data_IF_667957733456
#
_entry.id   IF_667957733456
#
_cell.length_a   1.000
_cell.length_b   1.000
_cell.length_c   1.000
_cell.angle_alpha   90.00
_cell.angle_beta   90.00
_cell.angle_gamma   90.00
#
_symmetry.space_group_name_H-M   'P 1'
#
loop_
_entity.id
_entity.type
_entity.pdbx_description
1 polymer ?
#
# COMPACT_ATOMS: atom_id res chain seq x y z
N UNK A 1 1.16 16.21 2.00
CA UNK A 1 0.82 16.04 3.11
C UNK A 1 0.37 17.40 4.03
N UNK A 2 -1.33 16.92 4.78
CA UNK A 2 -1.66 18.62 5.55
C UNK A 2 -2.15 18.45 6.83
N UNK A 3 -0.90 18.42 7.78
CA UNK A 3 -1.01 18.11 8.73
C UNK A 3 -2.45 18.90 10.04
N UNK A 4 -3.00 18.58 10.53
CA UNK A 4 -4.09 18.44 11.59
C UNK A 4 -5.33 18.36 10.41
N UNK A 5 -5.38 18.24 9.23
CA UNK A 5 -6.66 17.72 8.44
C UNK A 5 -6.89 16.39 8.39
N UNK A 6 -8.58 16.49 8.80
CA UNK A 6 -8.98 14.87 8.65
C UNK A 6 -9.15 14.47 7.25
N UNK A 7 -8.82 13.37 7.18
CA UNK A 7 -8.88 12.54 5.83
C UNK A 7 -10.38 12.23 5.74
N UNK A 8 -11.11 11.01 4.56
CA UNK A 8 -12.40 10.83 4.29
C UNK A 8 -12.79 10.43 5.40
N UNK A 9 -12.06 9.56 6.20
CA UNK A 9 -12.61 8.75 7.56
C UNK A 9 -13.60 7.68 6.88
N UNK A 10 -13.16 7.15 5.50
CA UNK A 10 -13.67 5.64 5.26
C UNK A 10 -13.12 4.62 6.07
N UNK A 11 -11.91 4.47 6.22
CA UNK A 11 -11.67 3.32 7.01
C UNK A 11 -11.03 4.14 8.75
N UNK A 12 -11.33 3.53 9.73
CA UNK A 12 -10.15 4.11 11.09
C UNK A 12 -9.12 3.85 10.32
N UNK A 13 -8.32 4.62 11.40
CA UNK A 13 -6.65 4.56 11.41
C UNK A 13 -5.78 5.70 11.07
N UNK A 14 -4.94 5.96 11.09
CA UNK A 14 -3.80 6.75 11.62
C UNK A 14 -2.52 7.08 10.19
N UNK A 15 -2.00 7.88 9.66
CA UNK A 15 -1.10 7.95 8.31
C UNK A 15 -0.07 8.73 9.87
N UNK A 16 1.07 8.10 9.74
CA UNK A 16 1.85 8.20 10.70
C UNK A 16 3.48 8.52 9.96
N UNK A 17 4.24 9.37 10.42
CA UNK A 17 5.68 9.53 9.34
C UNK A 17 6.49 8.24 10.27
N UNK A 18 7.27 8.21 9.32
CA UNK A 18 8.70 7.28 9.85
C UNK A 18 9.45 8.35 10.70
N UNK A 19 9.82 7.57 11.46
CA UNK A 19 10.80 7.25 12.43
C UNK A 19 12.08 6.97 12.78
N UNK A 20 13.13 7.21 13.07
CA UNK A 20 14.10 6.13 12.77
C UNK A 20 15.42 6.24 11.93
N UNK A 21 16.28 5.77 11.94
CA UNK A 21 17.73 5.68 11.07
C UNK A 21 17.81 5.82 9.57
N UNK A 22 16.46 5.35 8.81
CA UNK A 22 16.63 4.90 7.40
C UNK A 22 16.33 5.98 7.19
N UNK A 23 16.25 6.97 5.59
CA UNK A 23 16.56 8.12 4.96
C UNK A 23 15.22 7.93 5.11
N UNK A 24 14.45 9.51 5.04
CA UNK A 24 12.67 9.72 4.85
C UNK A 24 12.72 10.81 3.75
N UNK A 25 12.02 10.79 2.67
CA UNK A 25 11.16 9.31 2.67
C UNK A 25 11.64 7.97 1.99
N UNK A 26 11.02 6.97 2.61
CA UNK A 26 11.07 5.64 1.70
C UNK A 26 10.73 6.25 0.48
N UNK A 27 11.91 5.90 -0.34
CA UNK A 27 12.45 5.99 -2.09
C UNK A 27 12.84 5.09 -2.60
N UNK A 28 12.08 4.05 -3.38
CA UNK A 28 12.61 3.37 -4.29
C UNK A 28 11.68 1.87 -4.53
N UNK A 29 12.41 1.00 -4.87
CA UNK A 29 11.40 -0.43 -4.98
C UNK A 29 11.81 -1.30 -3.79
N UNK A 30 10.22 -1.63 -3.23
CA UNK A 30 10.11 -2.41 -2.02
C UNK A 30 9.52 -3.76 -2.15
N UNK A 31 9.41 -4.92 -1.56
CA UNK A 31 8.11 -5.59 -1.63
C UNK A 31 7.00 -5.54 -1.13
N UNK A 32 6.06 -5.40 -1.40
CA UNK A 32 4.59 -5.70 -1.28
C UNK A 32 4.34 -7.32 -1.01
N UNK A 33 4.16 -7.84 0.28
CA UNK A 33 4.06 -8.85 0.60
C UNK A 33 2.15 -9.09 0.95
N UNK A 34 1.92 -10.39 0.29
CA UNK A 34 0.45 -10.46 0.82
C UNK A 34 0.09 -10.94 2.07
N UNK A 35 -0.48 -10.86 2.77
CA UNK A 35 -0.83 -11.37 4.54
C UNK A 35 -1.87 -12.08 4.52
N UNK A 36 -3.19 -12.09 2.93
CA UNK A 36 -4.27 -12.12 3.28
C UNK A 36 -4.79 -12.83 1.70
N UNK A 37 -5.62 -13.31 1.43
CA UNK A 37 -6.23 -13.43 0.13
C UNK A 37 -6.85 -12.20 -0.40
N UNK A 38 -6.38 -11.36 -1.32
CA UNK A 38 -7.01 -10.56 -2.34
C UNK A 38 -7.09 -10.75 -3.54
N UNK A 39 -7.98 -9.97 -4.73
CA UNK A 39 -7.71 -10.15 -5.84
C UNK A 39 -6.42 -9.12 -6.56
N UNK A 40 -5.81 -8.02 -5.70
CA UNK A 40 -4.73 -7.59 -6.05
C UNK A 40 -3.57 -8.52 -6.46
N UNK A 41 -3.48 -9.14 -5.57
CA UNK A 41 -2.06 -10.16 -5.23
C UNK A 41 -1.96 -11.86 -5.48
N UNK A 42 -1.18 -11.92 -6.34
CA UNK A 42 -0.97 -13.14 -6.13
C UNK A 42 0.14 -13.65 -5.14
N UNK A 43 0.09 -14.78 -4.69
CA UNK A 43 1.30 -15.18 -3.69
C UNK A 43 2.57 -15.58 -5.04
N UNK A 44 3.92 -14.75 -4.29
CA UNK A 44 4.46 -14.06 -3.09
C UNK A 44 4.32 -12.62 -2.92
N UNK A 45 3.48 -12.00 -3.90
CA UNK A 45 3.07 -10.65 -4.28
C UNK A 45 4.13 -10.37 -5.12
N UNK A 46 4.84 -8.60 -4.87
CA UNK A 46 5.16 -8.43 -6.52
C UNK A 46 6.22 -7.26 -5.52
N UNK A 47 7.32 -6.59 -6.42
CA UNK A 47 8.27 -5.62 -6.22
C UNK A 47 7.64 -3.97 -6.91
N UNK A 48 7.32 -2.79 -5.92
CA UNK A 48 6.66 -2.19 -6.39
C UNK A 48 7.74 -0.68 -5.89
N UNK A 49 7.08 0.70 -6.61
CA UNK A 49 7.78 1.59 -6.74
C UNK A 49 7.26 2.64 -5.22
N UNK A 50 7.93 3.02 -4.26
CA UNK A 50 7.21 3.86 -3.30
C UNK A 50 8.44 5.22 -3.23
N UNK A 51 7.61 6.09 -3.28
CA UNK A 51 7.73 7.90 -2.83
C UNK A 51 6.44 8.49 -1.77
N UNK A 52 7.19 7.96 -0.03
CA UNK A 52 6.37 8.70 1.07
C UNK A 52 7.06 8.24 1.81
N UNK A 53 6.79 9.77 2.75
CA UNK A 53 7.24 10.20 4.19
C UNK A 53 6.42 9.28 5.12
N UNK A 54 5.38 9.30 5.28
CA UNK A 54 4.51 8.48 6.16
C UNK A 54 3.72 7.06 5.37
N UNK A 55 3.48 6.60 6.77
CA UNK A 55 2.83 5.23 5.94
C UNK A 55 1.51 4.98 7.28
N UNK A 56 0.75 3.79 6.64
CA UNK A 56 -0.41 3.62 7.24
C UNK A 56 -0.15 2.55 8.03
N UNK A 57 -0.66 2.37 9.75
CA UNK A 57 -0.40 1.31 10.48
C UNK A 57 -0.86 0.04 10.05
N UNK A 58 -0.70 -0.90 10.13
CA UNK A 58 -1.52 -2.43 10.25
C UNK A 58 -2.68 -2.69 11.08
N UNK A 59 -4.00 -3.00 10.20
CA UNK A 59 -5.18 -3.42 10.63
C UNK A 59 -6.04 -4.73 10.10
N UNK A 60 -6.82 -4.58 10.75
CA UNK A 60 -7.42 -5.63 9.94
C UNK A 60 -7.91 -5.68 8.79
N UNK A 61 -7.87 -4.59 7.50
CA UNK A 61 -8.15 -4.37 6.50
C UNK A 61 -7.16 -4.37 5.30
N UNK A 62 -5.92 -4.24 6.30
CA UNK A 62 -4.62 -4.65 5.70
C UNK A 62 -4.46 -6.13 4.90
N UNK A 63 -4.25 -5.83 3.40
CA UNK A 63 -4.10 -7.15 2.75
C UNK A 63 -2.33 -7.60 2.26
N UNK A 64 -1.88 -6.37 2.30
CA UNK A 64 0.16 -6.46 1.81
C UNK A 64 0.52 -5.45 2.89
N UNK A 65 1.49 -6.19 2.80
CA UNK A 65 2.53 -5.57 3.97
C UNK A 65 3.87 -5.29 3.52
N UNK A 66 4.53 -4.14 3.50
CA UNK A 66 5.79 -3.71 3.09
C UNK A 66 6.31 -3.32 4.43
N UNK A 67 8.20 -3.99 4.61
CA UNK A 67 8.80 -3.54 5.80
C UNK A 67 10.09 -2.51 5.01
N UNK A 68 10.29 -1.25 6.00
CA UNK A 68 10.75 -0.12 6.02
C UNK A 68 11.51 0.69 7.26
N UNK A 69 12.47 -0.62 7.80
CA UNK A 69 12.43 0.27 9.40
C UNK A 69 11.59 -0.23 9.95
N UNK A 70 9.92 -0.43 10.19
CA UNK A 70 8.80 -0.96 10.08
C UNK A 70 8.09 -1.55 9.76
N UNK A 71 6.94 -2.01 9.69
CA UNK A 71 6.28 -3.02 9.03
C UNK A 71 5.37 -2.16 9.26
N UNK A 72 4.36 -1.98 7.73
CA UNK A 72 3.01 -1.07 7.84
C UNK A 72 2.25 -1.79 6.56
N UNK A 73 1.20 -1.07 6.52
CA UNK A 73 0.19 -1.05 4.88
C UNK A 73 0.83 -0.76 4.27
N UNK A 74 0.96 -1.79 2.79
CA UNK A 74 1.54 -1.19 1.69
C UNK A 74 0.34 -1.43 0.76
N UNK A 75 -0.53 -2.20 1.26
CA UNK A 75 -2.06 -2.10 0.60
C UNK A 75 -3.18 -2.97 1.61
N UNK A 76 -4.42 -1.85 1.18
CA UNK A 76 -5.72 -2.04 2.06
C UNK A 76 -6.88 -2.54 1.20
N UNK A 77 -7.82 -3.10 1.48
CA UNK A 77 -9.11 -3.75 1.32
C UNK A 77 -10.35 -3.69 2.30
N UNK A 78 -11.16 -3.12 2.08
CA UNK A 78 -12.13 -3.76 2.95
C UNK A 78 -13.53 -3.22 1.63
N UNK A 79 -14.57 -4.59 1.65
CA UNK A 79 -15.00 -5.04 -0.14
C UNK A 79 -15.04 -4.30 -1.41
N UNK A 80 -15.40 -3.71 -1.58
CA UNK A 80 -15.44 -3.07 -3.31
C UNK A 80 -14.19 -1.61 -2.85
N UNK A 81 -13.43 -1.50 -1.77
CA UNK A 81 -12.86 -0.34 -1.56
C UNK A 81 -11.16 -0.67 -1.55
N UNK A 82 -10.51 -0.26 -2.14
CA UNK A 82 -9.08 -0.40 -2.40
C UNK A 82 -8.06 0.68 -2.35
N UNK A 83 -6.97 0.38 -1.77
CA UNK A 83 -5.78 1.28 -1.05
C UNK A 83 -4.44 0.89 -1.45
N UNK A 84 -3.29 1.20 -1.91
CA UNK A 84 -2.21 1.02 -2.00
C UNK A 84 -1.43 2.32 -2.15
N UNK A 85 -0.12 1.37 -1.14
CA UNK A 85 0.79 3.19 -0.36
C UNK A 85 2.06 3.31 -1.76
N UNK A 86 1.91 2.06 -2.52
CA UNK A 86 3.17 2.21 -3.52
C UNK A 86 2.37 3.22 -5.06
N UNK A 87 3.07 2.94 -6.04
CA UNK A 87 2.72 4.10 -7.12
C UNK A 87 2.68 2.60 -8.54
N UNK A 88 1.44 2.47 -8.75
CA UNK A 88 1.05 0.94 -9.57
C UNK A 88 1.50 1.51 -11.36
N UNK A 89 1.27 2.26 -11.12
CA UNK A 89 1.80 3.21 -12.60
C UNK A 89 3.47 3.46 -12.92
N UNK A 90 4.25 3.37 -11.76
CA UNK A 90 5.58 3.65 -11.72
C UNK A 90 5.94 1.59 -11.65
N UNK A 91 5.19 1.00 -11.56
CA UNK A 91 5.86 -0.50 -11.05
C UNK A 91 5.86 -1.59 -11.88
N UNK A 92 6.50 -0.87 -13.26
CA UNK A 92 6.31 -1.49 -13.93
C UNK A 92 5.48 -2.79 -14.56
N UNK A 93 6.31 -4.18 -14.57
CA UNK A 93 5.22 -5.24 -14.81
C UNK A 93 4.07 -5.65 -13.20
N UNK A 94 4.73 -5.94 -12.71
CA UNK A 94 4.20 -5.98 -11.49
C UNK A 94 2.96 -4.82 -10.90
N UNK A 95 3.30 -3.21 -10.96
CA UNK A 95 2.37 -2.23 -11.02
C UNK A 95 0.88 -2.28 -12.09
N UNK A 96 1.60 -2.72 -13.76
CA UNK A 96 0.13 -3.13 -14.43
C UNK A 96 -0.07 -4.32 -14.44
N UNK A 97 0.50 -5.26 -13.62
CA UNK A 97 -0.78 -6.86 -13.24
C UNK A 97 -1.66 -6.42 -11.82
N UNK A 98 -0.87 -5.72 -11.18
CA UNK A 98 -2.18 -5.18 -10.54
C UNK A 98 -2.96 -4.08 -11.05
N UNK A 99 -2.84 -3.03 -11.73
CA UNK A 99 -3.88 -3.09 -12.24
C UNK A 99 -4.98 -3.49 -13.42
N UNK A 100 -4.28 -4.69 -13.79
CA UNK A 100 -5.06 -5.29 -14.52
C UNK A 100 -5.89 -6.35 -13.75
N UNK A 101 -5.50 -6.53 -13.14
CA UNK A 101 -6.54 -7.24 -11.46
C UNK A 101 -7.53 -6.49 -11.42
N UNK A 102 -7.00 -5.05 -10.81
CA UNK A 102 -7.86 -4.35 -10.55
C UNK A 102 -9.35 -3.94 -11.42
N UNK A 103 -8.83 -3.63 -12.57
CA UNK A 103 -10.22 -3.59 -13.53
C UNK A 103 -11.00 -4.72 -13.88
N UNK A 104 -10.26 -6.06 -13.65
CA UNK A 104 -11.17 -7.16 -13.84
C UNK A 104 -12.18 -7.79 -12.55
N UNK A 105 -11.59 -7.09 -11.00
CA UNK A 105 -12.49 -6.90 -10.14
C UNK A 105 -13.50 -6.05 -10.08
N UNK A 106 -13.45 -4.73 -10.58
CA UNK A 106 -14.23 -3.69 -11.00
C UNK A 106 -15.09 -3.45 -11.86
N UNK A 107 -15.18 -4.95 -12.76
CA UNK A 107 -16.07 -4.68 -13.90
C UNK A 107 -15.62 -3.48 -14.78
N UNK A 108 -14.73 -2.56 -15.07
CA UNK A 108 -14.56 -1.70 -15.80
C UNK A 108 -14.26 -2.33 -17.37
#
# INVERSE_FOLDING_TARGET
ESPGVEGLSIFPGRVVRFRGSLPVPHVGWNDATPIRPSPLFDEPGGCFYFVHSYFVETSTITVATTTYGVTFACAVQSENVFGVQFHPEKSQNDGLALLKRFCAETGA
#
